data_IF_817272399097
#
_entry.id   IF_817272399097
#
_cell.length_a   1.000
_cell.length_b   1.000
_cell.length_c   1.000
_cell.angle_alpha   90.00
_cell.angle_beta   90.00
_cell.angle_gamma   90.00
#
_symmetry.space_group_name_H-M   'P 1'
#
loop_
_entity.id
_entity.type
_entity.pdbx_description
1 polymer ?
#
# COMPACT_ATOMS: atom_id res chain seq x y z
N UNK A 1 -73.75 -21.74 70.68
CA UNK A 1 -72.73 -21.47 71.11
C UNK A 1 -71.63 -21.74 69.79
N UNK A 2 -71.31 -20.53 68.88
CA UNK A 2 -70.66 -20.38 68.03
C UNK A 2 -70.89 -21.13 66.35
N UNK A 3 -71.22 -20.62 65.56
CA UNK A 3 -70.92 -20.98 64.58
C UNK A 3 -69.69 -19.94 64.23
N UNK A 4 -68.76 -20.26 63.57
CA UNK A 4 -67.71 -19.44 62.40
C UNK A 4 -67.39 -20.46 61.26
N UNK A 5 -67.92 -19.48 60.67
CA UNK A 5 -67.68 -19.86 58.69
C UNK A 5 -65.84 -18.74 58.58
N UNK A 6 -65.52 -19.53 57.04
CA UNK A 6 -64.31 -18.57 56.19
C UNK A 6 -62.75 -18.95 56.50
N UNK A 7 -62.13 -18.98 55.44
CA UNK A 7 -62.66 -18.89 54.26
C UNK A 7 -61.51 -19.55 53.52
N UNK A 8 -61.18 -20.18 52.16
CA UNK A 8 -60.75 -20.94 51.16
C UNK A 8 -60.33 -19.13 50.27
N UNK A 9 -59.04 -19.06 50.48
CA UNK A 9 -58.12 -18.44 49.34
C UNK A 9 -56.74 -18.37 49.23
N UNK A 10 -56.21 -18.17 48.44
CA UNK A 10 -54.70 -17.74 47.82
C UNK A 10 -53.84 -18.70 48.17
N UNK A 11 -53.48 -19.70 47.22
CA UNK A 11 -52.50 -20.22 46.51
C UNK A 11 -52.34 -19.97 44.74
N UNK A 12 -53.16 -19.55 44.61
CA UNK A 12 -52.30 -19.57 42.98
C UNK A 12 -52.17 -18.08 42.01
N UNK A 13 -52.15 -16.93 42.81
CA UNK A 13 -51.40 -15.85 42.79
C UNK A 13 -50.00 -15.85 42.40
N UNK A 14 -49.51 -16.92 43.91
CA UNK A 14 -48.11 -16.80 44.22
C UNK A 14 -47.30 -17.21 43.03
N UNK A 15 -47.96 -18.48 42.34
CA UNK A 15 -47.88 -19.22 41.40
C UNK A 15 -47.34 -18.45 40.45
N UNK A 16 -48.43 -18.23 39.91
CA UNK A 16 -48.14 -16.87 38.56
C UNK A 16 -47.52 -16.31 38.57
N UNK A 17 -47.24 -15.28 39.97
CA UNK A 17 -46.38 -14.03 39.91
C UNK A 17 -45.04 -14.81 39.65
N UNK A 18 -44.53 -15.92 40.71
CA UNK A 18 -43.14 -16.95 40.70
C UNK A 18 -42.80 -17.02 38.76
N UNK A 19 -44.03 -17.67 38.05
CA UNK A 19 -43.98 -18.12 36.59
C UNK A 19 -43.30 -16.91 35.82
N UNK A 20 -44.07 -15.58 36.13
CA UNK A 20 -43.74 -14.38 35.44
C UNK A 20 -42.71 -14.07 36.04
N UNK A 21 -42.10 -14.44 37.03
CA UNK A 21 -40.65 -13.50 37.11
C UNK A 21 -39.49 -14.50 36.44
N UNK A 22 -39.85 -15.47 36.84
CA UNK A 22 -39.01 -16.63 36.12
C UNK A 22 -38.88 -16.50 34.25
N UNK A 23 -39.82 -16.59 33.48
CA UNK A 23 -40.21 -16.63 32.26
C UNK A 23 -39.15 -14.63 32.27
N UNK A 24 -39.50 -13.55 32.07
CA UNK A 24 -38.59 -12.49 32.43
C UNK A 24 -37.52 -12.36 32.50
N UNK A 25 -36.55 -13.54 34.06
CA UNK A 25 -35.68 -13.65 33.59
C UNK A 25 -34.62 -14.34 32.60
N UNK A 26 -35.38 -15.54 32.03
CA UNK A 26 -35.04 -16.17 31.13
C UNK A 26 -35.18 -15.49 30.23
N UNK A 27 -36.53 -14.82 29.70
CA UNK A 27 -35.91 -13.26 28.15
C UNK A 27 -35.21 -12.94 28.84
N UNK A 28 -34.61 -12.65 29.50
CA UNK A 28 -33.05 -11.74 29.68
C UNK A 28 -31.78 -12.01 29.30
N UNK A 29 -31.35 -13.53 29.76
CA UNK A 29 -29.91 -13.91 29.86
C UNK A 29 -30.64 -14.88 28.30
N UNK A 30 -31.51 -14.74 27.48
CA UNK A 30 -31.66 -15.07 26.04
C UNK A 30 -31.56 -14.05 25.18
N UNK A 31 -31.94 -12.78 25.84
CA UNK A 31 -31.69 -11.38 24.97
C UNK A 31 -30.33 -11.38 25.03
N UNK A 32 -29.62 -11.34 26.24
CA UNK A 32 -28.58 -11.13 26.96
C UNK A 32 -27.51 -11.89 26.16
N UNK A 33 -27.93 -13.45 25.88
CA UNK A 33 -26.91 -14.32 24.97
C UNK A 33 -26.98 -13.72 23.48
N UNK A 34 -28.39 -13.69 23.18
CA UNK A 34 -28.98 -13.77 21.77
C UNK A 34 -28.21 -12.06 21.30
N UNK A 35 -28.43 -11.30 21.90
CA UNK A 35 -27.25 -9.99 21.74
C UNK A 35 -26.19 -9.78 21.30
N UNK A 36 -25.14 -10.26 22.63
CA UNK A 36 -23.73 -10.91 22.44
C UNK A 36 -23.43 -11.67 20.84
N UNK A 37 -24.50 -12.35 20.64
CA UNK A 37 -24.48 -13.51 19.29
C UNK A 37 -24.54 -12.76 18.50
N UNK A 38 -25.64 -11.59 18.12
CA UNK A 38 -25.71 -10.68 16.98
C UNK A 38 -25.07 -9.45 16.82
N UNK A 39 -24.02 -9.25 18.04
CA UNK A 39 -23.13 -8.05 18.44
C UNK A 39 -22.25 -8.70 17.77
N UNK A 40 -21.57 -10.19 18.16
CA UNK A 40 -20.53 -10.64 17.27
C UNK A 40 -20.53 -11.31 15.86
N UNK A 41 -21.96 -11.33 15.15
CA UNK A 41 -22.36 -11.71 14.42
C UNK A 41 -21.98 -10.63 13.05
N UNK A 42 -22.40 -9.61 13.66
CA UNK A 42 -22.53 -8.16 12.46
C UNK A 42 -21.29 -7.54 12.09
N UNK A 43 -20.29 -7.96 12.66
CA UNK A 43 -19.46 -6.96 12.14
C UNK A 43 -18.65 -7.60 10.70
N UNK A 44 -18.34 -7.06 9.65
CA UNK A 44 -18.15 -7.75 8.04
C UNK A 44 -16.29 -7.62 8.63
N UNK A 45 -15.67 -8.67 8.35
CA UNK A 45 -14.62 -8.40 8.78
C UNK A 45 -13.78 -7.55 7.77
N UNK A 46 -13.21 -6.37 8.26
CA UNK A 46 -12.02 -5.82 7.82
C UNK A 46 -11.49 -6.53 6.20
N UNK A 47 -11.20 -5.74 5.64
CA UNK A 47 -10.37 -6.10 4.21
C UNK A 47 -8.67 -5.76 4.69
N UNK A 48 -8.24 -7.10 4.42
CA UNK A 48 -6.40 -6.36 4.54
C UNK A 48 -6.14 -5.62 3.94
N UNK A 49 -5.34 -4.48 4.34
CA UNK A 49 -5.00 -2.75 3.34
C UNK A 49 -3.16 -3.18 3.82
N UNK A 50 -2.49 -3.20 2.40
CA UNK A 50 -0.93 -3.04 3.19
C UNK A 50 -0.67 -1.39 1.96
N UNK A 51 -0.02 -0.50 2.71
CA UNK A 51 0.14 0.48 2.48
C UNK A 51 1.63 0.41 2.40
N UNK A 52 2.29 1.49 1.31
CA UNK A 52 3.60 1.38 1.05
C UNK A 52 4.33 2.04 2.10
N UNK A 53 6.10 1.94 2.22
CA UNK A 53 6.39 2.89 3.28
C UNK A 53 6.04 4.61 2.69
N UNK A 54 6.22 4.63 2.12
CA UNK A 54 5.83 6.39 1.49
C UNK A 54 4.34 6.97 2.41
N UNK A 55 3.66 5.76 2.12
CA UNK A 55 2.16 6.24 2.87
C UNK A 55 2.33 6.26 4.62
N UNK A 56 2.66 5.50 4.88
CA UNK A 56 3.35 5.10 6.55
C UNK A 56 3.99 6.34 6.60
N UNK A 57 5.37 6.68 5.96
CA UNK A 57 6.11 7.65 6.70
C UNK A 57 5.09 8.98 6.59
N UNK A 58 4.11 9.32 5.79
CA UNK A 58 2.81 10.19 5.55
C UNK A 58 2.30 9.94 6.62
N UNK A 59 1.36 8.85 7.27
CA UNK A 59 0.94 8.56 8.62
C UNK A 59 1.44 8.96 9.88
N UNK A 60 2.80 8.47 10.00
CA UNK A 60 3.29 9.18 11.05
C UNK A 60 3.85 10.73 11.20
N UNK A 61 3.95 11.40 9.99
CA UNK A 61 3.66 13.15 10.11
C UNK A 61 2.90 13.67 10.44
N UNK A 62 1.79 13.03 10.09
CA UNK A 62 0.22 13.52 10.66
C UNK A 62 -0.08 13.11 12.31
N UNK A 63 0.43 11.95 12.70
CA UNK A 63 0.58 11.71 13.99
C UNK A 63 1.51 12.50 14.57
N UNK A 64 2.88 13.30 14.04
CA UNK A 64 3.69 14.46 14.57
C UNK A 64 2.53 15.42 14.80
N UNK A 65 2.07 16.29 13.83
CA UNK A 65 0.76 16.87 13.43
C UNK A 65 -0.39 16.86 14.83
N UNK A 66 -0.62 16.08 15.71
CA UNK A 66 -1.21 15.63 16.47
C UNK A 66 -2.37 15.38 16.27
N UNK A 67 -2.88 14.83 15.52
CA UNK A 67 -4.11 13.99 14.72
C UNK A 67 -4.18 12.62 15.30
N UNK A 68 -5.43 12.46 15.55
CA UNK A 68 -6.10 11.22 16.13
C UNK A 68 -5.74 10.19 15.54
N UNK A 69 -5.32 9.09 15.81
CA UNK A 69 -5.09 7.75 15.70
C UNK A 69 -6.38 6.94 14.64
N UNK A 70 -7.65 7.27 15.81
CA UNK A 70 -8.99 6.76 15.44
C UNK A 70 -9.23 7.30 14.06
N UNK A 71 -8.75 9.06 14.11
CA UNK A 71 -9.58 9.66 12.46
C UNK A 71 -8.29 8.74 11.53
N UNK A 72 -7.37 8.77 11.30
CA UNK A 72 -6.57 8.28 10.81
C UNK A 72 -6.76 6.91 10.37
N UNK A 73 -7.11 6.13 11.12
CA UNK A 73 -7.66 4.74 11.32
C UNK A 73 -9.07 4.30 10.58
N UNK A 74 -9.49 4.91 10.88
CA UNK A 74 -10.90 5.44 10.07
C UNK A 74 -10.83 5.43 8.51
N UNK A 75 -10.08 6.89 7.93
CA UNK A 75 -9.58 7.63 6.87
C UNK A 75 -8.99 6.42 6.02
N UNK A 76 -7.81 5.69 6.23
CA UNK A 76 -7.15 5.03 5.71
C UNK A 76 -7.84 3.26 5.71
N UNK A 77 -9.10 3.03 6.45
CA UNK A 77 -9.45 1.87 6.64
C UNK A 77 -8.61 0.45 7.22
N UNK A 78 -7.79 1.39 8.20
CA UNK A 78 -6.66 0.49 8.82
C UNK A 78 -7.31 -0.06 10.24
N UNK A 79 -6.77 -1.26 10.73
CA UNK A 79 -6.47 -1.19 12.31
C UNK A 79 -5.57 -0.36 13.08
N UNK A 80 -6.40 0.53 14.28
CA UNK A 80 -5.97 1.44 15.46
C UNK A 80 -4.72 0.86 15.68
N UNK A 81 -4.65 -0.72 16.11
CA UNK A 81 -3.36 -1.26 16.24
C UNK A 81 -2.25 -1.45 14.87
N UNK A 82 -2.66 -1.60 13.78
CA UNK A 82 -1.35 -1.44 13.34
C UNK A 82 -0.50 -0.01 12.66
N UNK A 83 -1.56 1.16 13.19
CA UNK A 83 -1.19 2.29 13.34
C UNK A 83 0.20 2.67 14.40
N UNK A 84 -0.47 1.79 15.18
CA UNK A 84 0.53 1.68 16.83
C UNK A 84 1.96 0.68 16.22
N UNK A 85 2.15 0.27 15.68
CA UNK A 85 2.79 -0.90 15.07
C UNK A 85 3.97 0.33 14.15
N UNK A 86 3.35 1.00 13.21
CA UNK A 86 4.19 1.79 12.43
C UNK A 86 4.64 2.44 13.51
N UNK A 87 4.39 3.62 14.24
CA UNK A 87 4.97 4.01 15.30
C UNK A 87 6.33 3.35 16.00
N UNK A 88 5.53 2.38 16.72
CA UNK A 88 6.85 1.66 16.82
C UNK A 88 7.97 1.37 16.18
N UNK A 89 7.92 1.05 15.13
CA UNK A 89 8.81 0.86 14.07
C UNK A 89 9.20 1.82 13.28
N UNK A 90 8.98 3.04 13.28
CA UNK A 90 9.04 4.52 13.34
C UNK A 90 10.94 4.42 12.66
N UNK A 91 11.19 4.43 12.98
CA UNK A 91 13.06 4.20 13.26
C UNK A 91 13.40 3.88 11.78
N UNK A 92 12.95 2.05 11.72
CA UNK A 92 13.23 1.44 10.83
C UNK A 92 12.62 1.83 9.26
N UNK A 93 11.52 2.18 9.18
CA UNK A 93 10.51 3.02 8.13
C UNK A 93 11.02 4.14 7.93
N UNK A 94 11.83 5.23 9.05
CA UNK A 94 12.69 6.63 8.41
C UNK A 94 13.62 5.96 7.65
N UNK A 95 14.69 4.99 8.53
CA UNK A 95 15.74 4.75 7.81
C UNK A 95 15.72 4.10 6.60
N UNK A 96 14.99 2.90 6.52
CA UNK A 96 14.49 2.34 5.09
C UNK A 96 13.84 3.61 3.95
N UNK A 97 13.67 4.43 4.28
CA UNK A 97 12.98 5.51 3.24
C UNK A 97 13.92 6.72 2.26
N UNK A 98 15.41 6.76 3.85
CA UNK A 98 16.44 7.84 3.16
C UNK A 98 17.65 7.08 2.46
N UNK A 99 17.32 5.13 3.03
CA UNK A 99 18.15 4.70 1.44
C UNK A 99 18.04 4.39 0.20
N UNK A 100 16.40 4.79 -0.22
CA UNK A 100 16.14 4.02 -1.23
C UNK A 100 16.08 5.52 -2.05
N UNK A 101 17.03 5.59 -3.30
CA UNK A 101 16.54 5.96 -4.27
C UNK A 101 15.84 6.10 -5.52
N UNK A 102 14.99 7.16 -5.10
CA UNK A 102 14.05 6.99 -6.52
C UNK A 102 12.29 7.08 -6.16
N UNK A 103 11.78 7.80 -6.15
CA UNK A 103 10.46 7.93 -5.83
C UNK A 103 9.43 6.78 -6.03
N UNK A 104 9.31 6.08 -7.27
CA UNK A 104 8.87 5.13 -8.10
C UNK A 104 9.62 3.74 -7.18
N UNK A 105 10.28 3.66 -6.39
CA UNK A 105 11.21 2.52 -5.83
C UNK A 105 9.84 2.99 -4.00
N UNK A 106 10.06 4.02 -3.61
CA UNK A 106 9.49 4.66 -2.19
C UNK A 106 8.53 4.53 -2.66
N UNK A 107 7.21 4.73 -3.42
CA UNK A 107 6.09 4.19 -3.96
C UNK A 107 5.49 3.48 -3.94
N UNK A 108 6.37 2.30 -4.25
CA UNK A 108 5.50 1.03 -4.18
C UNK A 108 5.57 0.12 -3.10
N UNK A 109 7.14 0.43 -2.65
CA UNK A 109 7.41 -0.61 -1.43
C UNK A 109 6.83 -0.55 -0.24
N UNK A 110 6.27 -1.51 -0.17
CA UNK A 110 5.30 -2.13 0.99
C UNK A 110 5.98 -2.60 2.28
N UNK A 111 7.23 -3.21 1.63
CA UNK A 111 8.24 -3.82 2.73
C UNK A 111 9.35 -3.84 3.11
N UNK A 112 9.60 -3.78 4.48
CA UNK A 112 11.36 -3.20 4.98
C UNK A 112 12.07 -4.80 4.95
N UNK A 113 11.61 -5.73 4.45
CA UNK A 113 12.62 -6.83 4.06
C UNK A 113 13.82 -6.65 3.38
N UNK A 114 15.30 -6.51 3.86
CA UNK A 114 16.64 -6.30 3.14
C UNK A 114 16.55 -7.59 1.87
N UNK A 115 17.69 -6.78 1.02
CA UNK A 115 18.15 -8.10 -0.02
C UNK A 115 18.51 -9.08 0.89
N UNK A 116 19.17 -10.57 0.66
CA UNK A 116 20.12 -11.40 1.36
C UNK A 116 21.15 -11.08 0.73
N UNK A 117 21.93 -10.30 -0.25
CA UNK A 117 22.81 -10.08 -1.01
C UNK A 117 23.22 -8.10 -0.47
N UNK A 118 23.02 -7.87 0.51
CA UNK A 118 22.67 -6.32 0.95
C UNK A 118 24.07 -5.84 -0.05
N UNK A 119 25.08 -6.10 -0.24
CA UNK A 119 26.20 -5.53 -0.59
C UNK A 119 26.64 -5.56 -1.95
N UNK A 120 26.11 -6.43 -2.70
CA UNK A 120 26.03 -6.59 -3.87
C UNK A 120 24.55 -5.64 -4.69
N UNK A 121 23.78 -5.69 -3.80
CA UNK A 121 22.46 -5.35 -3.97
C UNK A 121 22.55 -3.52 -4.17
N UNK A 122 23.53 -3.20 -3.42
CA UNK A 122 23.60 -1.62 -3.22
C UNK A 122 24.79 -1.64 -4.48
N UNK A 123 26.00 -2.00 -4.52
CA UNK A 123 26.83 -1.91 -5.56
C UNK A 123 26.58 -1.75 -6.97
N UNK A 124 25.49 -2.85 -7.00
CA UNK A 124 24.90 -2.92 -9.01
C UNK A 124 24.20 -1.77 -8.65
N UNK A 125 23.27 -1.50 -7.75
CA UNK A 125 22.15 -0.18 -7.86
C UNK A 125 23.27 0.84 -8.70
N UNK A 126 24.44 1.63 -7.60
CA UNK A 126 25.27 2.42 -7.43
C UNK A 126 25.81 2.44 -9.44
N UNK A 127 26.73 1.44 -9.33
CA UNK A 127 26.77 0.73 -11.03
C UNK A 127 25.95 1.76 -11.82
N UNK A 128 24.98 0.97 -11.58
CA UNK A 128 23.32 1.53 -12.72
C UNK A 128 22.90 2.85 -12.77
N UNK A 129 22.71 3.73 -11.68
CA UNK A 129 22.55 4.47 -11.65
C UNK A 129 23.87 5.60 -12.32
N UNK A 130 24.57 5.66 -11.93
CA UNK A 130 26.20 6.02 -12.58
C UNK A 130 25.81 5.44 -14.33
N UNK A 131 25.62 4.56 -14.92
CA UNK A 131 25.02 4.12 -15.99
C UNK A 131 24.11 5.05 -17.15
N UNK A 132 23.05 5.10 -16.16
CA UNK A 132 21.88 5.85 -16.43
C UNK A 132 22.14 7.11 -16.43
N UNK A 133 23.06 7.62 -15.70
CA UNK A 133 23.23 9.20 -15.21
C UNK A 133 24.01 9.92 -17.33
N UNK A 134 24.91 8.60 -17.56
CA UNK A 134 25.81 9.12 -18.89
C UNK A 134 24.34 9.23 -19.95
N UNK A 135 23.47 7.87 -19.74
CA UNK A 135 22.71 8.30 -21.02
C UNK A 135 22.83 6.74 -21.81
N UNK A 136 23.45 5.87 -21.01
CA UNK A 136 23.61 3.96 -21.47
C UNK A 136 22.23 3.48 -21.62
N UNK A 137 21.70 2.84 -22.33
CA UNK A 137 20.92 1.99 -22.82
C UNK A 137 21.31 0.65 -22.05
N UNK A 138 20.57 0.29 -20.79
CA UNK A 138 21.20 -0.65 -20.23
C UNK A 138 20.05 -1.77 -19.66
N UNK A 139 20.05 -3.11 -20.81
CA UNK A 139 18.99 -3.97 -20.74
C UNK A 139 19.88 -4.75 -19.68
N UNK A 140 18.28 -5.84 -19.01
CA UNK A 140 18.40 -6.49 -18.36
C UNK A 140 19.68 -7.80 -18.25
N UNK A 141 19.94 -8.68 -19.50
CA UNK A 141 21.35 -9.09 -19.56
C UNK A 141 22.21 -8.70 -19.16
N UNK A 142 22.79 -7.27 -19.62
CA UNK A 142 23.82 -6.64 -19.06
C UNK A 142 23.86 -6.44 -17.61
N UNK A 143 22.95 -6.16 -16.89
CA UNK A 143 22.79 -6.01 -15.44
C UNK A 143 23.04 -7.40 -14.79
N UNK A 144 22.93 -8.61 -15.78
CA UNK A 144 22.52 -9.81 -14.96
C UNK A 144 24.06 -9.92 -14.93
N UNK A 145 24.82 -10.12 -16.11
CA UNK A 145 26.35 -10.06 -16.10
C UNK A 145 27.02 -9.64 -15.55
N UNK A 146 27.09 -8.29 -14.92
CA UNK A 146 27.55 -6.71 -14.05
C UNK A 146 27.51 -7.47 -12.51
N UNK A 147 25.89 -7.95 -12.29
CA UNK A 147 25.68 -8.14 -11.23
C UNK A 147 26.94 -9.94 -10.74
N UNK A 148 26.92 -10.91 -11.38
CA UNK A 148 28.20 -12.04 -11.50
C UNK A 148 29.25 -11.10 -11.32
N UNK A 149 29.80 -10.39 -11.58
CA UNK A 149 31.02 -9.47 -11.82
C UNK A 149 30.91 -9.22 -10.54
N UNK A 150 30.31 -8.12 -9.99
CA UNK A 150 30.31 -7.34 -8.83
C UNK A 150 30.28 -8.58 -8.04
N UNK A 151 29.66 -9.62 -7.73
CA UNK A 151 29.61 -10.87 -7.01
C UNK A 151 30.66 -11.58 -6.84
N UNK A 152 32.04 -12.08 -7.67
CA UNK A 152 32.65 -12.27 -7.86
C UNK A 152 33.61 -11.78 -7.10
N UNK A 153 33.79 -10.11 -7.46
CA UNK A 153 34.70 -8.71 -6.83
C UNK A 153 34.91 -8.95 -5.19
N UNK A 154 33.40 -8.99 -4.95
CA UNK A 154 33.15 -9.02 -3.22
C UNK A 154 33.09 -10.48 -2.54
N UNK A 155 33.59 -11.44 -3.07
CA UNK A 155 33.92 -12.27 -1.87
C UNK A 155 33.04 -12.83 -2.09
N UNK A 156 31.49 -12.74 -1.77
CA UNK A 156 30.43 -12.95 -0.81
C UNK A 156 29.81 -14.56 -1.05
N UNK A 157 31.02 -15.53 -0.11
CA UNK A 157 30.61 -16.31 0.08
C UNK A 157 29.88 -17.34 -1.34
N UNK A 158 28.65 -17.96 -1.72
CA UNK A 158 28.89 -19.32 -2.58
C UNK A 158 28.79 -18.73 -3.79
N UNK A 159 28.10 -20.01 -4.46
CA UNK A 159 27.75 -19.74 -5.84
C UNK A 159 26.63 -18.78 -6.17
N UNK A 160 26.57 -17.85 -7.02
CA UNK A 160 25.73 -16.71 -6.87
C UNK A 160 24.79 -16.97 -8.52
N UNK A 161 23.78 -16.99 -8.48
CA UNK A 161 22.99 -17.16 -9.66
C UNK A 161 22.27 -16.04 -10.26
N UNK A 162 22.48 -14.86 -10.92
CA UNK A 162 21.33 -13.82 -11.36
C UNK A 162 20.13 -14.07 -12.12
N UNK A 163 19.74 -15.55 -11.38
CA UNK A 163 17.97 -15.75 -11.99
C UNK A 163 17.31 -14.28 -11.97
N UNK A 164 16.02 -14.75 -13.03
CA UNK A 164 15.12 -13.78 -13.79
C UNK A 164 14.09 -13.43 -12.43
N UNK A 165 14.31 -14.15 -11.55
CA UNK A 165 13.51 -13.32 -10.20
C UNK A 165 14.35 -12.92 -9.84
N UNK A 166 15.75 -13.16 -9.79
CA UNK A 166 16.53 -12.12 -8.92
C UNK A 166 16.75 -10.42 -9.90
N UNK A 167 16.65 -11.29 -10.71
CA UNK A 167 16.95 -9.90 -11.23
C UNK A 167 15.42 -8.54 -11.38
N UNK A 168 14.42 -9.50 -11.67
CA UNK A 168 12.88 -8.48 -11.54
C UNK A 168 12.46 -8.09 -9.67
N UNK A 169 13.03 -8.66 -8.87
CA UNK A 169 13.34 -8.30 -7.70
C UNK A 169 13.56 -7.32 -7.12
N UNK A 170 15.09 -6.90 -7.41
CA UNK A 170 16.00 -6.04 -7.45
C UNK A 170 15.46 -4.66 -8.53
N UNK A 171 14.95 -5.41 -9.67
CA UNK A 171 14.79 -4.11 -10.38
C UNK A 171 13.55 -3.12 -9.65
N UNK A 172 12.45 -4.10 -9.14
CA UNK A 172 11.50 -3.95 -8.61
C UNK A 172 11.49 -2.83 -7.22
N UNK A 173 12.78 -3.67 -6.31
CA UNK A 173 13.64 -2.87 -5.43
C UNK A 173 13.77 -1.46 -5.39
N UNK A 174 14.21 -1.26 -6.98
CA UNK A 174 15.36 0.09 -7.07
C UNK A 174 13.82 0.82 -8.22
N UNK A 175 12.61 0.67 -8.58
CA UNK A 175 11.95 0.99 -9.10
C UNK A 175 12.00 1.24 -10.71
N UNK A 176 12.77 0.18 -10.76
CA UNK A 176 13.40 0.19 -12.61
C UNK A 176 12.12 -0.08 -13.13
N UNK A 177 11.78 1.15 -13.50
CA UNK A 177 10.37 0.55 -15.01
C UNK A 177 11.20 0.14 -16.25
N UNK A 178 10.70 -0.78 -16.93
CA UNK A 178 10.88 -1.48 -18.15
C UNK A 178 9.93 -0.58 -18.98
N UNK A 179 10.60 0.97 -19.72
CA UNK A 179 10.15 1.48 -20.56
C UNK A 179 10.35 0.95 -21.57
N UNK A 180 9.21 0.30 -22.23
CA UNK A 180 9.31 -0.03 -24.03
C UNK A 180 9.29 0.94 -24.45
N UNK A 181 10.68 0.74 -25.03
CA UNK A 181 11.05 2.31 -25.46
C UNK A 181 10.75 1.67 -27.58
N UNK A 182 9.41 1.84 -27.14
CA UNK A 182 8.71 2.25 -28.98
C UNK A 182 9.53 3.07 -29.69
N UNK A 183 9.96 2.70 -30.60
CA UNK A 183 10.93 2.89 -30.91
C UNK A 183 10.57 4.62 -32.07
N UNK A 184 9.50 5.15 -31.78
CA UNK A 184 8.74 6.29 -32.29
C UNK A 184 9.75 7.46 -30.99
N UNK A 185 9.67 6.85 -29.92
CA UNK A 185 10.16 8.14 -29.23
C UNK A 185 11.75 8.64 -28.68
N UNK A 186 12.40 8.19 -29.43
CA UNK A 186 14.11 8.42 -29.12
C UNK A 186 14.35 8.21 -30.98
N UNK A 187 13.62 8.27 -31.77
CA UNK A 187 13.86 8.27 -32.98
C UNK A 187 13.30 9.46 -33.47
N UNK A 188 12.90 10.58 -32.42
CA UNK A 188 12.17 11.46 -33.34
C UNK A 188 13.42 12.42 -34.00
N UNK A 189 13.14 13.12 -35.20
CA UNK A 189 14.08 13.66 -35.90
C UNK A 189 14.05 15.27 -35.60
N UNK A 190 14.80 15.33 -34.59
CA UNK A 190 14.25 16.76 -34.20
C UNK A 190 14.74 17.47 -35.16
N UNK A 191 15.40 17.61 -36.30
CA UNK A 191 16.00 18.46 -37.15
C UNK A 191 14.56 18.17 -38.67
N UNK A 192 14.39 17.17 -38.91
CA UNK A 192 12.91 17.22 -39.67
C UNK A 192 11.65 17.54 -39.30
N UNK A 193 11.63 17.62 -37.92
CA UNK A 193 10.30 18.49 -37.37
C UNK A 193 10.40 19.98 -37.28
N UNK A 194 11.71 20.50 -36.90
CA UNK A 194 11.91 21.75 -37.19
C UNK A 194 11.44 22.45 -38.89
N UNK A 195 11.98 21.53 -39.43
CA UNK A 195 12.26 21.63 -40.93
C UNK A 195 10.26 21.93 -41.49
N UNK A 196 9.64 20.75 -41.03
CA UNK A 196 8.47 20.67 -40.73
C UNK A 196 7.51 22.10 -40.51
N UNK A 197 7.84 22.34 -39.22
CA UNK A 197 7.21 23.48 -38.67
C UNK A 197 7.32 24.99 -39.32
N UNK A 198 9.35 25.11 -40.28
CA UNK A 198 9.23 25.83 -40.88
C UNK A 198 8.19 26.23 -42.29
N UNK A 199 8.14 25.33 -42.72
CA UNK A 199 7.37 24.50 -44.14
C UNK A 199 5.32 25.00 -43.53
N UNK A 200 5.52 24.66 -42.31
CA UNK A 200 3.84 24.79 -42.01
C UNK A 200 3.61 26.28 -41.59
N UNK A 201 4.31 27.21 -41.20
CA UNK A 201 4.30 28.27 -40.94
C UNK A 201 4.25 29.45 -42.81
N UNK A 202 5.20 28.62 -43.10
CA UNK A 202 5.36 29.54 -44.64
C UNK A 202 3.87 29.16 -45.44
N UNK A 203 3.11 27.76 -45.29
CA UNK A 203 2.03 27.40 -45.75
C UNK A 203 0.67 28.29 -45.16
N UNK A 204 0.94 28.64 -43.86
CA UNK A 204 -0.10 29.51 -43.10
C UNK A 204 -0.12 30.73 -43.57
N UNK A 205 0.90 31.32 -43.92
CA UNK A 205 1.26 32.98 -44.51
C UNK A 205 0.62 33.16 -46.06
N UNK A 206 1.30 31.73 -46.74
CA UNK A 206 0.71 31.96 -48.29
C UNK A 206 -0.88 32.03 -48.36
N UNK A 207 -1.21 31.06 -47.80
CA UNK A 207 -2.82 30.98 -47.70
C UNK A 207 -3.56 31.51 -46.76
N UNK A 208 -3.39 32.55 -46.06
CA UNK A 208 -3.97 33.44 -45.27
C UNK A 208 -4.61 32.94 -44.09
N UNK A 209 -3.89 31.67 -43.28
CA UNK A 209 -5.28 30.79 -43.11
C UNK A 209 -5.79 31.25 -41.63
N UNK A 210 -6.93 31.41 -41.37
CA UNK A 210 -6.98 31.72 -39.91
C UNK A 210 -7.14 30.69 -38.62
N UNK A 211 -6.61 31.12 -37.42
CA UNK A 211 -6.49 30.31 -37.02
C UNK A 211 -7.43 29.12 -36.24
N UNK A 212 -8.92 29.74 -36.75
CA UNK A 212 -9.91 28.76 -36.93
C UNK A 212 -10.10 27.54 -37.81
N UNK A 213 -9.05 27.23 -38.36
CA UNK A 213 -9.16 26.35 -39.78
C UNK A 213 -7.83 26.01 -39.47
N UNK A 214 -6.88 26.09 -38.29
CA UNK A 214 -5.88 25.12 -38.11
C UNK A 214 -6.57 24.25 -36.98
N UNK A 215 -6.23 23.04 -36.67
CA UNK A 215 -6.47 22.39 -35.89
C UNK A 215 -5.21 21.77 -35.07
N UNK A 216 -5.41 21.69 -33.50
CA UNK A 216 -4.04 21.47 -32.91
C UNK A 216 -4.08 19.86 -32.95
#
# INVERSE_FOLDING_TARGET
>A
MYDENFSENDNSSESLSALFFHSIAILSVVFRTLWCVHVFIMSAKRKHITLSLSEKLAVLQRLDKGESLQKIAKELNVGVTTIKDWRKNRKDIESHTMTIDGENALKNRKTLKKPKLELLDSALWMWFSQERRKGTPISGPIIKEKAIILHKKLEVGSEFKASEGWIDRWKTRHGIRFISICGEKLSADAEAANEFSVKFQEIVKENELLPCQVKP
#
